data_IF_750518253964
#
_entry.id   IF_750518253964
#
_cell.length_a   1.000
_cell.length_b   1.000
_cell.length_c   1.000
_cell.angle_alpha   90.00
_cell.angle_beta   90.00
_cell.angle_gamma   90.00
#
_symmetry.space_group_name_H-M   'P 1'
#
loop_
_entity.id
_entity.type
_entity.pdbx_description
1 polymer ?
#
# COMPACT_ATOMS: atom_id res chain seq x y z
N UNK A 1 -38.97 0.47 11.73
CA UNK A 1 -40.27 -0.46 11.68
C UNK A 1 -41.53 0.11 11.71
N UNK A 2 -42.18 0.90 12.85
CA UNK A 2 -43.32 0.92 13.30
C UNK A 2 -43.59 1.91 12.05
N UNK A 3 -43.00 3.01 11.81
CA UNK A 3 -43.69 3.70 10.88
C UNK A 3 -43.95 2.71 9.08
N UNK A 4 -43.38 2.13 9.17
CA UNK A 4 -43.37 1.14 7.96
C UNK A 4 -44.83 0.21 7.75
N UNK A 5 -44.66 -0.28 8.95
CA UNK A 5 -45.94 -1.03 9.58
C UNK A 5 -47.28 -0.35 9.37
N UNK A 6 -47.03 1.09 9.74
CA UNK A 6 -48.15 2.53 9.98
C UNK A 6 -48.73 2.45 8.37
N UNK A 7 -47.82 2.42 7.64
CA UNK A 7 -47.77 2.66 5.88
C UNK A 7 -48.01 1.16 5.45
N UNK A 8 -48.96 0.42 5.90
CA UNK A 8 -49.62 -0.88 5.09
C UNK A 8 -48.24 -2.12 4.83
N UNK A 9 -47.08 -1.50 5.20
CA UNK A 9 -45.54 -2.25 4.66
C UNK A 9 -45.81 -3.95 5.89
N UNK A 10 -45.68 -5.32 4.92
CA UNK A 10 -45.27 -6.19 4.98
C UNK A 10 -44.25 -6.33 6.20
N UNK A 11 -44.18 -7.01 7.20
CA UNK A 11 -42.90 -7.20 8.35
C UNK A 11 -41.58 -7.57 7.53
N UNK A 12 -41.66 -8.27 6.06
CA UNK A 12 -40.51 -8.55 5.21
C UNK A 12 -39.77 -6.88 4.85
N UNK A 13 -41.26 -6.50 4.01
CA UNK A 13 -40.79 -4.97 3.26
C UNK A 13 -40.00 -3.88 4.33
N UNK A 14 -40.86 -3.95 5.68
CA UNK A 14 -40.86 -3.26 6.85
C UNK A 14 -39.03 -3.05 7.18
N UNK A 15 -38.89 -4.40 7.21
CA UNK A 15 -37.43 -4.85 7.30
C UNK A 15 -36.59 -4.58 6.30
N UNK A 16 -36.58 -4.74 5.27
CA UNK A 16 -35.76 -3.94 3.77
C UNK A 16 -35.69 -2.98 4.05
N UNK A 17 -37.03 -2.03 4.73
CA UNK A 17 -37.06 -0.65 4.78
C UNK A 17 -36.04 -0.14 5.56
N UNK A 18 -35.80 -0.63 6.66
CA UNK A 18 -35.21 -0.42 7.86
C UNK A 18 -33.28 -0.46 7.37
N UNK A 19 -33.55 -1.78 6.83
CA UNK A 19 -31.67 -1.97 6.03
C UNK A 19 -31.13 -1.26 5.45
N UNK A 20 -32.12 -0.82 4.45
CA UNK A 20 -32.39 0.27 3.61
C UNK A 20 -31.54 1.61 3.94
N UNK A 21 -32.57 1.76 4.92
CA UNK A 21 -31.98 3.04 5.85
C UNK A 21 -30.92 3.08 6.39
N UNK A 22 -30.48 2.15 7.29
CA UNK A 22 -29.26 1.94 8.03
C UNK A 22 -28.04 2.06 6.18
N UNK A 23 -28.22 1.28 6.00
CA UNK A 23 -26.74 0.91 4.96
C UNK A 23 -26.70 2.38 4.12
N UNK A 24 -28.02 3.62 3.55
CA UNK A 24 -27.72 4.83 3.47
C UNK A 24 -27.48 5.98 4.32
N UNK A 25 -27.77 5.28 5.70
CA UNK A 25 -27.01 6.65 6.15
C UNK A 25 -25.47 7.12 6.67
N UNK A 26 -25.42 8.34 6.56
CA UNK A 26 -24.00 8.85 6.96
C UNK A 26 -23.08 8.39 8.06
N UNK A 27 -23.92 7.90 8.69
CA UNK A 27 -23.13 7.20 10.21
C UNK A 27 -23.12 5.91 10.26
N UNK A 28 -23.68 5.29 8.84
CA UNK A 28 -23.05 3.72 8.52
C UNK A 28 -22.20 4.12 7.51
N UNK A 29 -22.15 5.04 6.57
CA UNK A 29 -21.25 4.79 5.33
C UNK A 29 -19.82 5.37 5.62
N UNK A 30 -19.71 6.61 7.13
CA UNK A 30 -18.93 7.71 7.35
C UNK A 30 -18.37 7.23 8.40
N UNK A 31 -17.01 7.37 8.87
CA UNK A 31 -16.59 7.68 10.29
C UNK A 31 -16.90 9.08 10.51
N UNK A 32 -18.22 9.29 10.86
CA UNK A 32 -18.14 10.80 11.38
C UNK A 32 -18.05 11.18 12.92
N UNK A 33 -17.07 11.78 13.05
CA UNK A 33 -16.57 12.76 14.46
C UNK A 33 -17.48 14.03 15.16
N UNK A 34 -17.51 13.73 16.84
CA UNK A 34 -18.46 15.08 16.64
C UNK A 34 -17.68 15.82 16.56
N UNK A 35 -18.86 16.71 16.13
CA UNK A 35 -18.70 18.30 15.75
C UNK A 35 -17.26 19.16 17.04
N UNK A 36 -16.87 19.81 16.58
CA UNK A 36 -15.98 20.64 17.25
C UNK A 36 -16.01 22.26 16.99
N UNK A 37 -15.53 23.43 17.39
CA UNK A 37 -15.66 24.57 17.23
C UNK A 37 -14.96 24.87 15.71
N UNK A 38 -16.04 25.53 14.78
CA UNK A 38 -14.55 25.96 13.64
C UNK A 38 -13.94 26.73 13.93
N UNK A 39 -12.54 26.35 13.45
CA UNK A 39 -11.14 27.02 13.25
C UNK A 39 -10.54 26.74 14.69
N UNK A 40 -11.35 26.33 15.40
CA UNK A 40 -10.20 25.64 16.94
C UNK A 40 -9.69 24.26 16.57
N UNK A 41 -8.56 23.82 17.33
CA UNK A 41 -7.94 23.17 17.27
C UNK A 41 -8.27 22.11 18.67
N UNK A 42 -8.90 20.65 18.53
CA UNK A 42 -9.52 20.25 19.77
C UNK A 42 -8.76 18.65 19.49
N UNK A 43 -8.81 18.18 20.92
CA UNK A 43 -8.35 16.84 21.38
C UNK A 43 -9.67 16.11 20.71
N UNK A 44 -9.10 15.15 19.88
CA UNK A 44 -10.19 14.11 18.88
C UNK A 44 -10.65 13.52 20.54
N UNK A 45 -12.10 13.35 20.81
CA UNK A 45 -13.34 13.08 21.71
C UNK A 45 -12.26 11.31 22.09
N UNK A 46 -12.56 10.92 23.37
CA UNK A 46 -12.18 9.22 23.27
C UNK A 46 -12.84 8.44 22.68
N UNK A 47 -14.21 8.56 22.34
CA UNK A 47 -14.30 7.54 21.69
C UNK A 47 -14.27 7.83 19.97
N UNK A 48 -14.04 8.84 19.82
CA UNK A 48 -13.94 8.90 18.15
C UNK A 48 -11.95 8.58 18.25
N UNK A 49 -11.43 8.76 18.92
CA UNK A 49 -10.26 7.72 19.22
C UNK A 49 -9.89 6.64 18.89
N UNK A 50 -10.88 6.08 19.78
CA UNK A 50 -10.86 4.41 19.70
C UNK A 50 -11.36 4.12 18.33
N UNK A 51 -12.34 4.99 17.54
CA UNK A 51 -12.69 4.69 16.16
C UNK A 51 -11.62 4.54 15.16
N UNK A 52 -10.38 5.44 15.70
CA UNK A 52 -9.78 5.84 14.75
C UNK A 52 -8.94 4.60 14.88
N UNK A 53 -8.77 4.01 15.99
CA UNK A 53 -7.39 3.10 15.82
C UNK A 53 -8.27 2.07 15.43
N UNK A 54 -9.26 1.39 15.49
CA UNK A 54 -9.92 0.64 14.87
C UNK A 54 -9.72 -0.08 13.88
N UNK A 55 -10.22 1.39 13.61
CA UNK A 55 -10.17 1.47 11.48
C UNK A 55 -8.55 1.45 11.36
N UNK A 56 -8.12 2.32 11.38
CA UNK A 56 -6.88 2.15 11.41
C UNK A 56 -6.02 0.69 11.53
N UNK A 57 -6.16 -0.08 12.63
CA UNK A 57 -5.42 -1.23 12.99
C UNK A 57 -6.30 -2.85 12.18
N UNK A 58 -7.68 -2.58 12.69
CA UNK A 58 -8.59 -3.63 11.70
C UNK A 58 -9.53 -3.32 11.10
N UNK A 59 -9.96 -1.82 10.68
CA UNK A 59 -10.62 -1.77 9.45
C UNK A 59 -12.14 -2.20 9.40
N UNK A 60 -12.28 -2.41 11.11
CA UNK A 60 -13.91 -2.61 11.98
C UNK A 60 -14.07 -1.53 12.79
N UNK A 61 -15.06 -1.68 13.45
CA UNK A 61 -15.46 -0.71 14.69
C UNK A 61 -14.79 -1.79 15.92
N UNK A 62 -14.84 -0.61 17.30
CA UNK A 62 -13.95 -0.90 17.65
C UNK A 62 -14.48 -2.02 18.49
N UNK A 63 -13.71 -2.88 19.47
CA UNK A 63 -14.53 -3.94 20.62
C UNK A 63 -14.74 -2.90 22.24
N UNK A 64 -15.48 -4.28 23.00
CA UNK A 64 -15.67 -3.42 24.19
C UNK A 64 -14.45 -3.47 25.11
N UNK A 65 -13.76 -3.25 24.95
CA UNK A 65 -12.32 -3.40 25.71
C UNK A 65 -11.52 -2.30 25.69
N UNK A 66 -11.57 -1.85 23.53
CA UNK A 66 -11.26 -0.45 23.40
C UNK A 66 -11.83 0.83 23.77
N UNK A 67 -13.09 0.25 23.48
CA UNK A 67 -13.72 1.38 24.66
C UNK A 67 -13.90 1.54 25.68
N UNK A 68 -13.94 0.65 26.36
CA UNK A 68 -13.77 0.98 27.89
C UNK A 68 -12.59 1.34 28.12
N UNK A 69 -11.34 0.73 27.69
CA UNK A 69 -10.44 2.32 27.56
C UNK A 69 -10.32 3.63 27.49
N UNK A 70 -11.21 4.16 26.50
CA UNK A 70 -11.30 5.46 26.18
C UNK A 70 -12.13 5.88 27.02
N UNK A 71 -13.61 5.42 27.72
CA UNK A 71 -14.32 5.85 28.41
C UNK A 71 -12.93 5.79 29.74
N UNK A 72 -12.13 5.12 30.57
CA UNK A 72 -11.52 5.21 31.50
C UNK A 72 -10.11 6.01 31.25
N UNK A 73 -9.92 6.83 29.81
CA UNK A 73 -9.20 7.95 29.91
C UNK A 73 -7.73 7.29 28.99
N UNK A 74 -7.39 5.92 29.37
CA UNK A 74 -6.44 5.53 29.18
C UNK A 74 -5.47 5.55 27.31
N UNK A 75 -6.67 6.04 26.83
CA UNK A 75 -6.17 6.04 25.38
C UNK A 75 -5.86 7.78 25.03
N UNK A 76 -5.78 8.57 26.08
CA UNK A 76 -5.19 9.59 26.04
C UNK A 76 -3.80 9.73 26.40
N UNK A 77 -3.58 8.80 27.33
CA UNK A 77 -2.11 9.09 27.69
C UNK A 77 -1.22 7.78 26.89
N UNK A 78 -0.02 8.18 26.56
CA UNK A 78 0.64 7.28 25.76
C UNK A 78 0.83 6.05 26.36
N UNK A 79 1.16 5.38 27.19
CA UNK A 79 1.40 4.26 27.66
C UNK A 79 0.30 3.23 27.23
N UNK A 80 -1.28 4.00 28.02
CA UNK A 80 -2.37 3.35 27.58
C UNK A 80 -2.85 2.51 26.28
N UNK A 81 -2.09 4.28 25.64
CA UNK A 81 -2.12 4.08 24.11
C UNK A 81 -1.31 3.08 23.54
N UNK A 82 -0.34 3.11 23.62
CA UNK A 82 0.82 2.05 23.18
C UNK A 82 0.18 0.81 23.48
N UNK A 83 -0.19 0.01 25.03
CA UNK A 83 -0.58 -1.56 25.30
C UNK A 83 -1.67 -1.43 24.67
N UNK A 84 -2.72 -0.68 24.15
CA UNK A 84 -3.36 -0.86 22.95
C UNK A 84 -3.54 -1.21 22.02
N UNK A 85 -2.20 -0.95 21.26
CA UNK A 85 -1.80 -0.92 20.34
C UNK A 85 -1.20 -2.02 20.12
N UNK A 86 -0.45 -2.64 21.42
CA UNK A 86 0.35 -4.25 21.46
C UNK A 86 -1.05 -5.09 20.90
N UNK A 87 -2.28 -5.08 22.04
CA UNK A 87 -2.77 -5.82 21.94
C UNK A 87 -3.89 -5.84 20.83
N UNK A 88 -4.11 -4.91 20.14
CA UNK A 88 -4.50 -4.94 18.84
C UNK A 88 -3.83 -5.62 17.48
N UNK A 89 -2.69 -5.25 17.53
CA UNK A 89 -1.43 -5.83 16.68
C UNK A 89 -1.27 -7.66 16.86
N UNK A 90 -1.70 -7.90 18.11
CA UNK A 90 -1.53 -9.40 18.62
C UNK A 90 -2.98 -10.07 18.22
N UNK A 91 -4.25 -9.34 17.88
CA UNK A 91 -5.54 -9.82 17.19
C UNK A 91 -5.69 -10.28 16.21
N UNK A 92 -6.16 -11.35 15.60
CA UNK A 92 -6.38 -11.86 14.45
C UNK A 92 -6.69 -10.71 13.23
N UNK A 93 -7.92 -9.99 13.95
CA UNK A 93 -8.19 -8.82 12.62
C UNK A 93 -6.93 -7.57 12.40
N UNK A 94 -5.80 -7.33 13.03
CA UNK A 94 -4.96 -6.72 12.39
C UNK A 94 -4.40 -7.27 11.07
N UNK A 95 -4.75 -8.70 10.67
CA UNK A 95 -4.73 -9.05 8.92
C UNK A 95 -5.07 -7.83 8.16
N UNK A 96 -5.88 -7.00 8.41
CA UNK A 96 -6.28 -5.91 8.18
C UNK A 96 -5.13 -4.76 7.16
N UNK A 97 -3.87 -4.67 8.11
CA UNK A 97 -3.20 -3.87 7.46
C UNK A 97 -2.63 -4.27 6.41
N UNK A 98 -2.33 -5.97 6.54
CA UNK A 98 -1.93 -6.59 5.20
C UNK A 98 -2.62 -6.38 3.85
N UNK A 99 -4.08 -6.77 4.06
CA UNK A 99 -4.92 -6.96 3.35
C UNK A 99 -6.18 -5.44 2.98
N UNK A 100 -5.97 -4.76 3.26
CA UNK A 100 -6.61 -3.35 2.96
C UNK A 100 -5.63 -2.37 2.93
N UNK A 101 -4.53 -1.92 4.19
CA UNK A 101 -3.42 -0.77 3.56
C UNK A 101 -2.52 -1.43 2.99
N UNK A 102 -1.90 -2.18 3.28
CA UNK A 102 -0.77 -2.93 1.59
C UNK A 102 -1.30 -3.26 0.55
N UNK A 103 -2.74 -3.34 0.17
CA UNK A 103 -3.39 -3.94 -0.62
C UNK A 103 -3.90 -2.95 -1.76
N UNK A 104 -4.39 -1.66 -0.99
CA UNK A 104 -4.26 0.02 -1.32
C UNK A 104 -3.55 0.32 -1.91
N UNK A 105 -2.23 0.40 -0.59
CA UNK A 105 -0.90 1.03 -1.31
C UNK A 105 -0.27 0.56 -2.49
N UNK A 106 -0.08 -0.30 -2.37
CA UNK A 106 1.11 -1.45 -3.03
C UNK A 106 -0.06 -1.95 -4.41
N UNK A 107 -1.23 -1.75 -4.07
CA UNK A 107 -2.40 -1.87 -5.59
C UNK A 107 -2.30 -3.19 -5.58
N UNK A 108 -1.92 -4.07 -4.95
CA UNK A 108 -2.07 -5.85 -4.86
C UNK A 108 -3.63 -6.35 -4.91
N UNK A 109 -4.57 -5.42 -4.36
CA UNK A 109 -5.57 -5.95 -4.49
C UNK A 109 -6.62 -5.85 -5.91
N UNK A 110 -5.94 -5.20 -6.59
CA UNK A 110 -6.12 -5.60 -8.23
C UNK A 110 -5.99 -6.90 -9.07
N UNK A 111 -4.89 -7.31 -8.06
CA UNK A 111 -5.18 -8.83 -8.71
C UNK A 111 -6.14 -9.98 -9.07
N UNK A 112 -6.29 -10.38 -9.62
CA UNK A 112 -7.99 -10.74 -10.07
C UNK A 112 -9.27 -10.44 -10.18
N UNK A 113 -9.47 -9.63 -9.25
CA UNK A 113 -10.65 -8.31 -10.21
C UNK A 113 -10.45 -7.60 -11.21
N UNK A 114 -9.51 -7.37 -11.54
CA UNK A 114 -8.92 -6.13 -12.54
C UNK A 114 -8.18 -6.53 -13.06
N UNK A 115 -6.61 -7.09 -12.80
CA UNK A 115 -5.49 -7.52 -13.14
C UNK A 115 -5.83 -9.08 -13.08
N UNK A 116 -5.67 -9.78 -14.64
CA UNK A 116 -5.97 -11.42 -14.73
C UNK A 116 -6.02 -11.51 -16.22
N UNK A 117 -5.19 -12.38 -16.76
CA UNK A 117 -5.40 -12.92 -17.98
C UNK A 117 -6.53 -13.69 -17.77
N UNK A 118 -6.62 -13.68 -19.55
CA UNK A 118 -7.98 -14.60 -20.22
C UNK A 118 -7.53 -16.22 -19.56
N UNK A 119 -8.32 -16.88 -19.27
CA UNK A 119 -8.47 -18.47 -18.43
C UNK A 119 -8.37 -18.85 -19.77
N UNK A 120 -9.08 -18.55 -20.69
CA UNK A 120 -9.32 -19.31 -21.64
C UNK A 120 -7.43 -19.72 -22.58
N UNK A 121 -6.60 -18.53 -22.42
CA UNK A 121 -5.32 -18.78 -23.23
C UNK A 121 -4.45 -19.37 -22.03
N UNK A 122 -4.62 -18.68 -20.86
CA UNK A 122 -4.26 -19.20 -19.70
C UNK A 122 -4.65 -19.88 -18.07
N UNK A 123 -4.36 -21.44 -18.76
CA UNK A 123 -5.90 -22.16 -17.58
C UNK A 123 -4.88 -22.28 -16.42
N UNK A 124 -3.67 -21.48 -15.85
CA UNK A 124 -2.98 -21.54 -15.04
C UNK A 124 -3.39 -19.76 -13.76
N UNK A 125 -4.39 -19.07 -14.60
CA UNK A 125 -4.50 -17.74 -14.02
C UNK A 125 -6.18 -18.30 -13.40
N UNK A 126 -5.85 -18.56 -12.08
CA UNK A 126 -6.74 -19.67 -11.40
C UNK A 126 -7.41 -18.64 -10.54
N UNK A 127 -8.81 -18.18 -10.21
CA UNK A 127 -9.07 -17.19 -9.12
C UNK A 127 -8.16 -17.23 -7.78
N UNK A 128 -7.89 -19.26 -7.86
CA UNK A 128 -7.15 -19.47 -6.14
C UNK A 128 -5.81 -19.25 -6.07
N UNK A 129 -5.41 -19.04 -7.14
CA UNK A 129 -3.83 -18.94 -7.28
C UNK A 129 -3.83 -17.28 -7.57
N UNK A 130 -4.89 -16.52 -8.31
CA UNK A 130 -5.02 -14.84 -8.33
C UNK A 130 -5.26 -14.54 -6.36
N UNK A 131 -5.71 -15.20 -5.66
CA UNK A 131 -6.37 -15.11 -4.15
C UNK A 131 -4.79 -14.87 -3.76
N UNK A 132 -3.98 -16.42 -4.00
CA UNK A 132 -2.70 -16.93 -3.29
C UNK A 132 -1.69 -15.19 -3.29
N UNK A 133 -1.84 -14.96 -4.45
CA UNK A 133 -0.52 -13.63 -4.93
C UNK A 133 -1.29 -12.84 -3.66
N UNK A 134 -2.41 -12.18 -3.86
CA UNK A 134 -2.46 -11.26 -3.13
C UNK A 134 -2.63 -11.34 -1.23
N UNK A 135 -2.70 -12.83 -0.98
CA UNK A 135 -2.43 -13.44 0.46
C UNK A 135 -1.08 -13.03 0.94
N UNK A 136 -0.29 -13.89 0.07
CA UNK A 136 1.13 -13.96 -0.06
C UNK A 136 1.68 -11.95 0.27
N UNK A 137 1.22 -11.07 -0.43
CA UNK A 137 1.67 -10.15 0.21
C UNK A 137 0.85 -9.30 1.53
N UNK A 138 0.01 -9.76 1.06
CA UNK A 138 -0.96 -9.26 2.82
C UNK A 138 -0.43 -9.83 3.63
N UNK A 139 -0.24 -11.26 3.81
CA UNK A 139 0.70 -12.35 5.19
C UNK A 139 1.96 -11.34 5.68
N UNK A 140 2.89 -11.37 3.87
CA UNK A 140 4.17 -10.57 4.36
C UNK A 140 3.60 -9.63 4.96
N UNK A 141 3.39 -8.36 4.91
CA UNK A 141 3.73 -7.20 5.62
C UNK A 141 2.69 -7.25 6.72
N UNK A 142 1.94 -7.58 7.25
CA UNK A 142 1.09 -8.35 8.59
C UNK A 142 2.48 -8.73 9.34
N UNK A 143 3.32 -9.82 9.04
CA UNK A 143 4.14 -10.41 9.64
C UNK A 143 5.18 -9.46 10.26
N UNK A 144 5.29 -8.66 9.23
CA UNK A 144 6.62 -7.22 9.37
C UNK A 144 5.98 -6.37 10.30
N UNK A 145 4.82 -5.52 10.36
CA UNK A 145 4.50 -5.11 11.79
C UNK A 145 4.03 -5.69 12.86
N UNK A 146 3.78 -7.19 13.04
CA UNK A 146 3.58 -8.12 14.10
C UNK A 146 5.29 -8.16 14.96
N UNK A 147 6.07 -8.56 13.98
CA UNK A 147 7.26 -8.58 14.23
C UNK A 147 8.21 -7.39 14.41
N UNK A 148 7.39 -6.41 14.40
CA UNK A 148 8.27 -5.05 14.57
C UNK A 148 9.32 -4.99 13.98
N UNK A 149 9.41 -5.55 12.69
CA UNK A 149 11.08 -6.03 11.75
C UNK A 149 10.84 -4.30 11.16
N UNK A 150 12.24 -4.34 10.67
CA UNK A 150 13.03 -3.04 10.19
C UNK A 150 12.24 -2.99 8.71
N UNK A 151 11.93 -1.84 8.28
CA UNK A 151 11.55 -1.40 6.67
C UNK A 151 12.35 -2.09 5.93
N UNK A 152 13.60 -2.04 6.22
CA UNK A 152 14.59 -3.11 5.35
C UNK A 152 14.09 -4.74 4.99
N UNK A 153 13.51 -4.86 5.71
CA UNK A 153 12.59 -6.62 5.23
C UNK A 153 11.86 -6.70 4.31
N UNK A 154 11.09 -5.33 3.93
CA UNK A 154 10.71 -5.45 2.99
C UNK A 154 11.00 -5.38 1.65
N UNK A 155 11.91 -5.54 1.73
CA UNK A 155 13.31 -5.48 0.39
C UNK A 155 14.11 -6.92 -0.09
N UNK A 156 14.76 -6.92 1.72
CA UNK A 156 15.84 -8.02 1.81
C UNK A 156 15.39 -9.14 2.30
N UNK A 157 13.94 -9.34 3.36
CA UNK A 157 13.26 -10.60 3.28
C UNK A 157 13.60 -12.23 2.53
N UNK A 158 14.19 -13.00 3.76
CA UNK A 158 14.54 -14.33 3.37
C UNK A 158 13.45 -15.45 3.44
N UNK A 159 12.34 -14.86 3.33
CA UNK A 159 10.57 -15.75 3.43
C UNK A 159 9.88 -15.21 2.78
N UNK A 160 9.05 -15.79 2.54
CA UNK A 160 7.51 -15.36 1.88
C UNK A 160 6.51 -16.80 2.70
N UNK A 161 5.22 -16.21 2.03
CA UNK A 161 4.17 -16.76 2.41
C UNK A 161 3.12 -17.57 1.09
N UNK A 162 3.04 -19.07 1.11
CA UNK A 162 2.57 -19.68 0.16
C UNK A 162 2.00 -20.91 0.39
N UNK A 163 1.33 -21.20 -0.23
CA UNK A 163 0.54 -22.45 -0.15
C UNK A 163 1.13 -23.45 -1.61
N UNK A 164 0.53 -24.27 -1.76
CA UNK A 164 0.71 -25.53 -2.44
C UNK A 164 0.63 -25.07 -4.49
N UNK A 165 -0.41 -24.34 -4.57
CA UNK A 165 -0.74 -23.57 -5.38
C UNK A 165 0.64 -22.82 -6.29
N UNK A 166 1.29 -21.92 -5.49
CA UNK A 166 1.30 -20.58 -5.29
C UNK A 166 3.12 -21.07 -5.50
N UNK A 167 3.44 -21.85 -4.56
CA UNK A 167 4.85 -22.45 -4.40
C UNK A 167 4.87 -23.52 -6.29
N UNK A 168 3.92 -23.88 -6.19
CA UNK A 168 4.07 -24.75 -7.99
C UNK A 168 4.20 -23.97 -8.93
N UNK A 169 3.60 -22.76 -8.62
CA UNK A 169 3.69 -21.30 -9.61
C UNK A 169 5.45 -21.10 -9.75
N UNK A 170 5.78 -20.78 -8.34
CA UNK A 170 7.16 -20.42 -8.31
C UNK A 170 7.86 -21.28 -8.48
N UNK A 171 7.82 -22.30 -8.39
CA UNK A 171 8.83 -23.70 -8.70
C UNK A 171 9.17 -23.69 -6.99
N UNK A 172 9.03 -23.59 -5.88
CA UNK A 172 9.55 -24.02 -5.11
C UNK A 172 9.04 -25.26 -4.56
N UNK A 173 9.59 -26.19 -4.25
CA UNK A 173 9.11 -27.29 -3.79
C UNK A 173 9.06 -27.68 -2.24
N UNK A 174 8.42 -28.81 -1.90
CA UNK A 174 8.27 -28.82 -0.41
C UNK A 174 6.80 -28.25 0.37
N UNK A 175 6.53 -27.27 -0.27
CA UNK A 175 5.24 -27.01 0.30
C UNK A 175 4.04 -27.52 -0.09
N UNK A 176 2.79 -27.93 0.38
CA UNK A 176 1.44 -29.43 0.26
C UNK A 176 0.41 -27.96 1.20
N UNK A 177 -0.58 -28.29 0.41
CA UNK A 177 -2.39 -28.16 0.97
C UNK A 177 -2.23 -26.70 1.06
N UNK A 178 -3.85 -26.40 0.91
CA UNK A 178 -3.95 -24.76 0.61
C UNK A 178 -4.00 -23.75 1.51
N UNK A 179 -3.49 -24.09 2.91
CA UNK A 179 -2.89 -22.71 3.96
C UNK A 179 -2.06 -22.57 3.40
N UNK A 180 -1.84 -20.88 3.09
CA UNK A 180 -0.66 -20.35 3.59
C UNK A 180 0.29 -20.23 4.91
N UNK A 181 0.95 -20.33 4.52
CA UNK A 181 2.46 -21.13 5.41
C UNK A 181 3.84 -19.87 5.50
N UNK A 182 4.53 -19.65 6.40
CA UNK A 182 5.62 -18.54 6.33
C UNK A 182 6.73 -19.56 5.90
N UNK A 183 7.67 -19.34 4.65
CA UNK A 183 8.15 -20.27 3.98
C UNK A 183 9.51 -19.97 3.80
N UNK A 184 11.33 -20.23 4.27
CA UNK A 184 12.12 -19.80 4.13
C UNK A 184 12.33 -19.72 2.67
N UNK A 185 12.87 -18.86 2.15
CA UNK A 185 13.66 -19.03 0.89
C UNK A 185 14.83 -19.33 0.52
N UNK A 186 15.66 -20.51 -0.17
CA UNK A 186 16.81 -21.14 -0.56
C UNK A 186 17.74 -19.85 -1.38
N UNK A 187 16.76 -19.05 -2.30
CA UNK A 187 17.65 -18.22 -3.27
C UNK A 187 17.00 -16.81 -2.69
N UNK A 188 17.62 -15.37 -2.42
CA UNK A 188 17.08 -14.18 -2.95
C UNK A 188 15.96 -13.69 -3.33
N UNK A 189 15.98 -14.15 -4.94
CA UNK A 189 15.43 -13.85 -6.25
C UNK A 189 14.05 -14.03 -5.24
N UNK A 190 12.82 -14.53 -4.68
CA UNK A 190 11.30 -13.82 -3.91
C UNK A 190 11.35 -13.30 -3.08
N UNK A 191 12.88 -13.40 -2.15
CA UNK A 191 12.44 -12.71 -1.01
C UNK A 191 12.02 -11.17 -0.90
N UNK A 192 11.11 -10.74 -0.53
CA UNK A 192 10.78 -9.01 -0.14
C UNK A 192 9.75 -8.96 -1.26
N UNK A 193 9.03 -7.75 -1.40
CA UNK A 193 7.91 -7.54 -2.26
C UNK A 193 8.36 -7.28 -3.68
N UNK A 194 9.25 -7.16 -4.25
CA UNK A 194 9.69 -7.25 -5.36
C UNK A 194 10.29 -8.06 -6.52
N UNK A 195 9.91 -9.44 -5.42
CA UNK A 195 9.92 -11.16 -5.96
C UNK A 195 8.41 -11.27 -5.90
N UNK A 196 7.40 -10.81 -5.01
CA UNK A 196 5.76 -11.15 -4.62
C UNK A 196 4.96 -11.33 -6.40
N UNK A 197 4.34 -12.28 -6.41
CA UNK A 197 3.73 -11.94 -8.06
C UNK A 197 2.76 -11.22 -7.84
N UNK A 198 2.24 -10.75 -7.50
CA UNK A 198 0.82 -10.06 -6.58
C UNK A 198 1.53 -8.48 -7.35
N UNK A 199 2.93 -7.85 -6.63
CA UNK A 199 3.71 -6.65 -6.98
C UNK A 199 4.06 -7.06 -8.47
N UNK A 200 4.24 -7.73 -9.06
CA UNK A 200 4.98 -8.00 -10.48
C UNK A 200 3.56 -8.11 -11.42
N UNK A 201 2.47 -8.40 -10.88
CA UNK A 201 1.34 -8.27 -12.02
C UNK A 201 0.82 -6.88 -11.95
N UNK A 202 0.76 -6.17 -11.00
CA UNK A 202 0.35 -4.90 -10.78
C UNK A 202 1.02 -3.92 -11.66
N UNK A 203 2.20 -4.21 -11.73
CA UNK A 203 3.40 -3.48 -12.45
C UNK A 203 4.22 -3.91 -13.82
N UNK A 204 2.93 -4.61 -14.30
CA UNK A 204 2.71 -5.20 -15.57
C UNK A 204 1.61 -4.92 -16.86
N UNK A 205 1.78 -5.04 -18.01
CA UNK A 205 0.43 -5.49 -18.34
C UNK A 205 0.15 -6.67 -18.32
N UNK A 206 -0.85 -7.28 -19.28
CA UNK A 206 -1.59 -8.74 -19.08
C UNK A 206 -0.73 -9.10 -19.89
N UNK A 207 -0.25 -9.29 -20.95
CA UNK A 207 0.65 -9.39 -22.50
C UNK A 207 2.01 -8.86 -22.02
N UNK A 208 2.29 -8.10 -21.47
CA UNK A 208 3.93 -7.69 -21.67
C UNK A 208 4.60 -7.19 -19.71
N UNK A 209 5.09 -7.46 -19.79
CA UNK A 209 6.17 -6.25 -19.04
C UNK A 209 6.71 -5.12 -19.68
N UNK A 210 6.83 -3.92 -18.43
CA UNK A 210 6.93 -2.75 -18.49
C UNK A 210 8.28 -2.30 -17.41
N UNK A 211 9.01 -2.38 -17.79
CA UNK A 211 10.61 -1.44 -16.94
C UNK A 211 9.97 -0.36 -17.16
N UNK A 212 9.67 0.92 -17.59
CA UNK A 212 9.04 2.11 -17.37
C UNK A 212 7.62 1.97 -16.20
N UNK A 213 6.73 1.18 -16.16
CA UNK A 213 5.72 0.94 -15.22
C UNK A 213 6.49 0.42 -14.01
N UNK A 214 7.13 -0.68 -13.96
CA UNK A 214 8.24 -1.28 -12.84
C UNK A 214 8.56 0.27 -12.00
N UNK A 215 10.36 0.50 -12.91
CA UNK A 215 10.37 1.71 -12.46
C UNK A 215 9.89 2.67 -11.66
N UNK A 216 8.35 3.18 -12.53
CA UNK A 216 8.11 4.42 -11.67
C UNK A 216 6.99 3.52 -10.73
N UNK A 217 6.69 2.23 -10.53
CA UNK A 217 6.31 1.97 -9.54
C UNK A 217 6.77 2.23 -8.20
N UNK A 218 8.33 1.49 -8.59
CA UNK A 218 9.56 1.64 -7.97
C UNK A 218 9.65 3.33 -6.80
N UNK A 219 9.68 3.92 -8.04
CA UNK A 219 9.77 5.34 -7.33
C UNK A 219 8.41 6.19 -7.14
N UNK A 220 7.60 5.85 -7.70
CA UNK A 220 6.50 6.50 -6.77
C UNK A 220 5.76 5.65 -5.22
N UNK A 221 5.48 4.52 -5.51
CA UNK A 221 4.64 4.00 -4.76
C UNK A 221 5.85 3.48 -3.54
N UNK A 222 6.62 2.94 -3.62
CA UNK A 222 7.47 2.22 -2.86
C UNK A 222 8.65 3.41 -1.63
N UNK A 223 9.00 4.41 -2.77
CA UNK A 223 9.96 5.34 -2.44
C UNK A 223 9.30 6.43 -2.29
N UNK A 224 8.49 6.68 -2.47
CA UNK A 224 7.71 8.08 -2.51
C UNK A 224 8.46 9.68 -3.26
N UNK A 225 9.25 9.45 -4.43
CA UNK A 225 10.08 9.84 -5.34
C UNK A 225 9.30 9.93 -6.55
N UNK A 226 7.97 10.58 -6.64
CA UNK A 226 7.37 10.29 -8.29
C UNK A 226 8.52 11.03 -9.15
N UNK A 227 8.45 10.63 -10.27
CA UNK A 227 8.90 11.48 -11.32
C UNK A 227 7.87 12.59 -11.37
N UNK A 228 8.69 13.51 -12.13
CA UNK A 228 7.36 14.67 -12.67
C UNK A 228 7.01 14.19 -13.87
N UNK A 229 5.34 14.73 -13.77
CA UNK A 229 4.42 14.14 -14.91
C UNK A 229 4.74 14.88 -16.36
N UNK A 230 4.21 13.35 -17.12
CA UNK A 230 4.86 13.41 -19.00
C UNK A 230 4.56 15.02 -19.54
N UNK A 231 5.49 15.31 -20.60
CA UNK A 231 4.85 16.91 -20.97
C UNK A 231 3.75 16.34 -21.69
N UNK A 232 2.74 17.19 -22.22
CA UNK A 232 1.72 16.92 -23.26
C UNK A 232 2.35 16.26 -24.68
N UNK A 233 1.53 15.58 -25.18
CA UNK A 233 1.71 14.95 -26.63
C UNK A 233 3.19 14.09 -26.50
N UNK A 234 3.39 12.96 -25.43
CA UNK A 234 4.67 11.94 -25.96
C UNK A 234 4.15 10.96 -26.36
N UNK A 235 4.72 10.52 -27.59
CA UNK A 235 4.17 9.66 -28.53
C UNK A 235 3.95 8.53 -27.55
N UNK A 236 3.07 7.40 -27.72
CA UNK A 236 3.23 6.35 -27.15
C UNK A 236 4.81 5.71 -27.79
N UNK A 237 5.45 4.67 -26.90
CA UNK A 237 6.65 3.78 -27.04
C UNK A 237 5.72 2.98 -28.17
N UNK A 238 5.61 3.06 -29.36
CA UNK A 238 5.06 1.73 -30.05
C UNK A 238 5.49 0.70 -29.70
N UNK A 239 4.76 -0.38 -29.58
CA UNK A 239 4.86 -2.01 -29.36
C UNK A 239 5.84 -2.44 -28.85
N UNK A 240 5.59 -3.25 -27.59
CA UNK A 240 6.29 -4.23 -26.87
C UNK A 240 5.21 -5.38 -27.46
N UNK A 241 4.78 -5.32 -28.76
CA UNK A 241 3.87 -5.93 -29.41
C UNK A 241 4.96 -6.65 -30.80
N UNK A 242 4.70 -7.68 -31.29
CA UNK A 242 5.92 -7.94 -32.41
C UNK A 242 6.23 -7.24 -33.20
N UNK A 243 6.92 -6.42 -33.08
CA UNK A 243 7.33 -5.06 -34.74
C UNK A 243 7.36 -5.61 -35.92
N UNK A 244 6.64 -5.34 -36.41
CA UNK A 244 6.41 -5.48 -38.12
C UNK A 244 7.48 -5.99 -38.58
N UNK A 245 9.12 -5.28 -38.02
CA UNK A 245 10.09 -4.90 -38.39
C UNK A 245 11.36 -5.44 -37.23
N UNK A 246 10.81 -6.58 -36.69
CA UNK A 246 11.81 -7.57 -36.45
C UNK A 246 13.07 -7.44 -35.78
N UNK A 247 13.45 -5.91 -35.35
CA UNK A 247 14.95 -6.23 -34.30
C UNK A 247 15.07 -5.28 -33.12
N UNK A 248 13.89 -4.21 -32.47
CA UNK A 248 14.65 -3.76 -31.59
C UNK A 248 14.52 -4.34 -30.54
N UNK A 249 15.18 -4.76 -29.71
CA UNK A 249 14.63 -4.91 -27.99
C UNK A 249 13.87 -4.17 -27.39
N UNK A 250 13.17 -4.35 -26.35
CA UNK A 250 12.45 -2.90 -25.81
C UNK A 250 13.82 -2.26 -24.92
N UNK A 251 14.98 -2.78 -24.53
CA UNK A 251 15.55 -1.52 -24.12
C UNK A 251 16.35 -0.67 -25.40
N UNK A 252 16.57 -1.41 -26.58
CA UNK A 252 16.62 -0.29 -27.82
C UNK A 252 16.30 0.64 -27.69
N UNK A 253 14.57 0.33 -28.19
CA UNK A 253 13.62 1.45 -28.12
C UNK A 253 13.88 2.32 -26.78
N UNK A 254 13.81 2.38 -25.57
CA UNK A 254 14.26 3.32 -24.57
C UNK A 254 15.03 3.87 -24.94
N UNK A 255 15.88 3.00 -25.36
CA UNK A 255 17.54 4.14 -25.52
C UNK A 255 17.30 5.18 -27.01
N UNK A 256 16.68 4.82 -27.80
CA UNK A 256 16.29 5.87 -29.08
C UNK A 256 15.28 6.78 -28.42
N UNK A 257 14.30 6.13 -27.73
CA UNK A 257 13.30 7.43 -26.65
C UNK A 257 14.17 8.28 -25.92
N UNK A 258 15.20 8.23 -25.03
CA UNK A 258 16.30 8.36 -24.13
C UNK A 258 17.05 9.96 -25.34
N UNK A 259 17.25 9.80 -26.33
CA UNK A 259 17.98 10.58 -27.07
C UNK A 259 17.73 12.09 -27.13
N UNK A 260 16.56 11.96 -26.80
CA UNK A 260 15.68 12.96 -26.10
C UNK A 260 15.91 13.87 -25.17
N UNK A 261 16.67 14.74 -24.88
CA UNK A 261 17.22 15.35 -23.36
C UNK A 261 15.51 15.64 -22.72
N UNK A 262 14.38 15.88 -23.64
CA UNK A 262 13.37 16.19 -22.46
C UNK A 262 12.59 14.28 -22.16
N UNK A 263 12.93 13.35 -22.86
CA UNK A 263 12.59 12.48 -22.24
C UNK A 263 13.44 11.79 -21.28
N UNK A 264 15.13 11.53 -21.46
CA UNK A 264 16.17 11.43 -21.10
C UNK A 264 16.00 11.78 -19.34
N UNK A 265 15.53 12.97 -18.81
CA UNK A 265 15.41 13.46 -17.66
C UNK A 265 15.00 12.43 -16.34
N UNK A 266 13.42 11.97 -16.82
CA UNK A 266 12.81 11.01 -16.58
C UNK A 266 13.51 9.56 -16.71
N UNK A 267 13.15 9.23 -17.82
CA UNK A 267 13.71 7.70 -18.26
C UNK A 267 14.88 7.41 -17.35
N UNK A 268 16.26 8.16 -17.25
CA UNK A 268 17.45 7.95 -16.23
C UNK A 268 17.18 7.21 -15.37
N UNK A 269 16.27 7.59 -14.59
CA UNK A 269 15.81 7.68 -13.19
C UNK A 269 14.83 5.90 -13.12
N UNK A 270 13.73 5.89 -14.19
CA UNK A 270 12.58 4.98 -14.00
C UNK A 270 13.09 3.69 -14.79
N UNK A 271 13.85 3.67 -15.84
CA UNK A 271 14.08 2.23 -16.46
C UNK A 271 15.58 1.34 -15.86
N UNK A 272 16.19 2.14 -15.33
CA UNK A 272 17.15 1.50 -15.12
C UNK A 272 16.98 0.47 -13.43
N UNK A 273 15.53 1.02 -12.62
CA UNK A 273 14.69 -0.06 -11.86
C UNK A 273 14.27 -0.97 -12.33
N UNK A 274 13.61 -0.59 -13.36
CA UNK A 274 12.44 -1.29 -13.98
C UNK A 274 12.96 -2.91 -14.85
N UNK A 275 14.03 -2.37 -15.61
CA UNK A 275 15.33 -3.41 -16.11
C UNK A 275 15.57 -4.34 -15.28
N UNK A 276 15.97 -4.15 -14.16
CA UNK A 276 16.50 -4.67 -13.02
C UNK A 276 15.64 -5.85 -12.84
N UNK A 277 14.50 -5.63 -12.70
CA UNK A 277 12.91 -7.11 -12.51
C UNK A 277 12.56 -7.50 -13.72
N UNK A 278 13.09 -7.36 -14.89
CA UNK A 278 13.15 -8.62 -16.14
C UNK A 278 13.48 -9.69 -16.31
N UNK A 279 13.65 -10.22 -14.86
CA UNK A 279 13.97 -11.40 -14.91
C UNK A 279 12.69 -12.03 -14.44
N UNK A 280 11.71 -11.29 -14.29
CA UNK A 280 10.31 -11.77 -13.99
C UNK A 280 9.52 -11.37 -15.17
N UNK A 281 8.68 -12.25 -15.65
CA UNK A 281 7.63 -12.23 -16.47
C UNK A 281 6.59 -11.28 -15.62
N UNK A 282 5.22 -11.44 -16.67
CA UNK A 282 4.22 -10.24 -16.17
C UNK A 282 3.70 -10.72 -14.47
N UNK A 283 3.62 -12.03 -14.82
CA UNK A 283 3.09 -12.63 -13.06
C UNK A 283 3.95 -12.99 -11.99
N UNK A 284 5.50 -12.68 -12.43
CA UNK A 284 6.78 -13.12 -12.07
C UNK A 284 7.23 -14.36 -12.15
N UNK A 285 7.11 -15.37 -13.28
CA UNK A 285 7.10 -16.61 -13.77
C UNK A 285 9.16 -16.04 -14.33
N UNK A 286 10.22 -16.98 -13.56
CA UNK A 286 11.53 -16.55 -13.87
C UNK A 286 12.33 -16.61 -15.33
N UNK A 287 12.64 -15.75 -15.81
CA UNK A 287 13.37 -15.49 -17.18
C UNK A 287 14.91 -15.54 -17.06
N UNK A 288 15.20 -16.74 -17.22
CA UNK A 288 17.07 -16.53 -17.17
C UNK A 288 17.72 -15.67 -17.85
N UNK A 289 17.10 -15.40 -19.58
CA UNK A 289 18.02 -15.11 -20.39
C UNK A 289 17.69 -13.47 -20.68
N UNK A 290 17.77 -12.58 -20.03
CA UNK A 290 17.15 -11.03 -20.24
C UNK A 290 18.66 -10.26 -19.84
N UNK A 291 18.48 -8.90 -20.33
CA UNK A 291 19.36 -8.07 -20.04
C UNK A 291 18.61 -6.82 -18.97
N UNK A 292 18.67 -7.61 -17.36
CA UNK A 292 18.66 -6.58 -16.54
C UNK A 292 19.44 -5.58 -15.78
N UNK A 293 20.65 -5.09 -16.95
CA UNK A 293 21.38 -4.02 -16.25
C UNK A 293 20.36 -2.98 -16.08
N UNK A 294 21.11 -2.35 -14.36
CA UNK A 294 20.43 -1.01 -13.90
C UNK A 294 21.42 0.10 -13.43
N UNK A 295 21.18 0.86 -13.01
CA UNK A 295 21.94 1.95 -12.06
C UNK A 295 20.95 2.81 -11.63
N UNK A 296 21.48 3.73 -10.46
CA UNK A 296 20.79 4.81 -9.98
C UNK A 296 21.79 6.22 -10.35
N UNK A 297 21.14 7.37 -10.51
CA UNK A 297 21.97 8.04 -10.96
C UNK A 297 22.99 8.96 -9.79
N UNK A 298 23.51 8.25 -8.72
CA UNK A 298 24.48 8.68 -8.41
C UNK A 298 25.62 7.85 -8.53
N UNK A 299 25.54 6.93 -9.75
CA UNK A 299 26.47 5.82 -10.70
C UNK A 299 26.67 4.39 -9.99
N UNK A 300 25.85 4.33 -9.63
CA UNK A 300 25.98 2.75 -8.59
C UNK A 300 25.21 2.12 -9.42
N UNK A 301 26.15 0.81 -10.05
CA UNK A 301 25.48 -0.27 -11.18
C UNK A 301 25.35 -1.25 -10.47
N UNK A 302 24.40 -1.88 -11.05
CA UNK A 302 23.38 -3.23 -10.48
C UNK A 302 22.96 -4.39 -11.63
N UNK A 303 23.18 -5.58 -10.84
CA UNK A 303 22.17 -6.38 -12.14
C UNK A 303 20.97 -7.20 -11.51
N UNK A 304 20.04 -7.26 -12.61
CA UNK A 304 18.96 -8.30 -12.17
C UNK A 304 18.27 -8.12 -10.35
N UNK A 305 17.50 -8.14 -9.90
CA UNK A 305 16.60 -8.11 -8.72
C UNK A 305 17.31 -8.29 -7.45
N UNK A 306 18.17 -8.61 -7.16
CA UNK A 306 19.10 -9.24 -6.46
C UNK A 306 20.51 -8.09 -6.64
N UNK A 307 20.78 -7.37 -7.27
CA UNK A 307 21.54 -5.90 -7.39
C UNK A 307 20.49 -5.03 -7.09
N UNK A 308 19.12 -4.77 -7.72
CA UNK A 308 18.70 -4.19 -6.97
C UNK A 308 18.34 -3.74 -5.84
N UNK A 309 17.57 -4.89 -5.23
CA UNK A 309 17.96 -4.91 -3.59
C UNK A 309 18.93 -4.46 -2.82
N UNK A 310 19.86 -4.51 -3.11
CA UNK A 310 21.08 -3.89 -2.20
C UNK A 310 21.14 -2.75 -2.66
N UNK A 311 20.94 -2.30 -3.66
CA UNK A 311 21.15 -0.93 -3.99
C UNK A 311 20.22 0.33 -3.57
N UNK A 312 18.99 -0.34 -3.36
CA UNK A 312 17.88 -0.03 -2.56
C UNK A 312 18.10 0.25 -0.97
N UNK A 313 18.69 -0.75 -0.47
CA UNK A 313 19.03 -0.63 0.90
C UNK A 313 20.09 0.10 1.45
N UNK A 314 21.29 -0.10 0.01
CA UNK A 314 22.34 0.92 0.70
C UNK A 314 21.66 2.75 0.01
N UNK A 315 21.02 2.59 -0.60
CA UNK A 315 20.88 4.17 -1.28
C UNK A 315 19.04 5.01 -0.66
N UNK A 316 18.59 4.16 -0.56
CA UNK A 316 17.51 4.58 -0.75
C UNK A 316 16.42 3.86 0.37
N UNK A 317 17.04 3.49 1.58
CA UNK A 317 15.95 2.73 2.86
C UNK A 317 15.41 4.21 3.61
N UNK A 318 16.20 5.13 3.54
CA UNK A 318 15.05 6.42 3.92
C UNK A 318 14.50 6.93 3.34
N UNK A 319 14.04 6.93 1.73
CA UNK A 319 13.23 7.28 1.09
C UNK A 319 12.09 5.97 1.84
N UNK A 320 12.73 5.03 1.53
CA UNK A 320 11.34 3.87 1.97
C UNK A 320 10.78 4.17 3.33
N UNK A 321 11.63 4.18 4.28
CA UNK A 321 10.98 4.09 5.87
C UNK A 321 9.89 5.88 5.80
N UNK A 322 10.32 6.64 5.38
CA UNK A 322 9.54 8.50 4.79
C UNK A 322 8.51 7.50 4.14
N UNK A 323 8.45 6.88 3.16
CA UNK A 323 7.24 6.49 2.69
C UNK A 323 6.35 5.69 3.21
N UNK A 324 6.84 4.61 3.96
CA UNK A 324 6.19 3.82 4.87
C UNK A 324 5.27 5.27 5.82
N UNK A 325 5.93 5.71 6.64
CA UNK A 325 5.53 6.21 7.10
C UNK A 325 4.38 7.39 7.00
N UNK A 326 4.37 8.11 5.90
CA UNK A 326 3.78 8.94 4.80
C UNK A 326 2.26 8.03 4.53
N UNK A 327 2.32 7.33 4.42
CA UNK A 327 1.30 5.91 3.93
C UNK A 327 0.29 5.60 5.03
N UNK A 328 0.61 4.92 6.08
CA UNK A 328 0.63 4.79 7.61
C UNK A 328 0.02 6.43 8.06
N UNK A 329 0.24 6.92 7.91
CA UNK A 329 -0.32 8.36 8.35
C UNK A 329 -1.53 8.80 7.80
N UNK A 330 -1.41 8.82 6.11
CA UNK A 330 -2.86 9.18 5.10
C UNK A 330 -3.78 8.08 5.62
N UNK A 331 -3.15 6.60 5.83
CA UNK A 331 -4.65 5.73 6.48
C UNK A 331 -5.00 5.70 7.32
N UNK A 332 -4.09 6.36 8.21
CA UNK A 332 -4.57 6.46 9.78
C UNK A 332 -5.77 7.82 9.94
N UNK A 333 -5.39 8.43 9.38
CA UNK A 333 -6.09 10.00 9.01
C UNK A 333 -7.27 9.64 7.97
N UNK A 334 -7.60 8.63 7.05
CA UNK A 334 -8.68 8.38 6.52
C UNK A 334 -8.96 9.98 4.87
N UNK A 335 -7.30 10.15 5.10
CA UNK A 335 -7.57 11.62 4.26
C UNK A 335 -6.07 11.75 3.47
N UNK A 336 -5.90 12.26 2.51
CA UNK A 336 -4.82 12.53 1.60
C UNK A 336 -3.99 13.42 2.71
N UNK A 337 -2.75 13.64 2.33
CA UNK A 337 -1.60 14.20 3.55
C UNK A 337 -1.32 15.19 2.80
N UNK A 338 -1.66 16.51 4.19
CA UNK A 338 -1.39 18.10 3.17
C UNK A 338 -0.22 18.35 3.77
N UNK A 339 0.33 19.67 3.39
CA UNK A 339 1.38 20.25 3.34
C UNK A 339 1.74 20.32 4.95
N UNK A 340 1.16 20.59 5.31
CA UNK A 340 1.21 20.52 6.79
C UNK A 340 1.27 19.30 7.82
N UNK A 341 1.02 18.48 7.42
CA UNK A 341 1.20 17.15 7.98
C UNK A 341 2.79 16.51 7.55
N UNK A 342 3.90 17.24 6.50
CA UNK A 342 4.83 16.88 6.11
C UNK A 342 6.13 16.61 7.60
N UNK A 343 5.75 17.98 8.18
CA UNK A 343 6.20 18.11 9.97
C UNK A 343 6.37 17.23 10.95
N UNK A 344 5.04 16.03 10.72
CA UNK A 344 4.62 14.88 11.47
C UNK A 344 5.75 14.20 11.28
N UNK A 345 5.38 13.91 9.61
CA UNK A 345 6.18 12.48 8.63
C UNK A 345 7.96 12.95 9.44
N UNK A 346 8.20 14.12 9.00
CA UNK A 346 9.70 14.02 9.05
C UNK A 346 10.48 13.64 10.19
N UNK A 347 9.05 14.02 11.23
CA UNK A 347 9.68 14.50 12.80
C UNK A 347 9.68 12.71 13.21
N UNK A 348 8.77 12.19 12.65
CA UNK A 348 8.53 10.33 13.11
C UNK A 348 9.52 9.89 12.54
N UNK A 349 9.94 10.11 10.87
CA UNK A 349 11.36 9.85 10.34
C UNK A 349 12.75 9.77 11.16
N UNK A 350 13.00 10.93 11.55
CA UNK A 350 14.13 11.81 12.23
C UNK A 350 14.18 10.65 13.50
N UNK A 351 12.84 10.38 14.24
CA UNK A 351 12.64 9.42 15.93
C UNK A 351 13.28 8.01 15.44
N UNK A 352 12.52 7.21 14.05
CA UNK A 352 12.82 5.84 13.71
C UNK A 352 14.23 5.59 12.82
N UNK A 353 14.73 6.76 12.28
CA UNK A 353 15.92 6.19 11.23
C UNK A 353 17.04 5.43 12.07
N UNK A 354 17.19 6.02 12.95
CA UNK A 354 18.60 4.98 14.34
C UNK A 354 18.15 3.25 14.25
N UNK A 355 16.84 3.12 14.18
CA UNK A 355 16.40 1.89 14.60
C UNK A 355 15.99 1.37 12.94
N UNK A 356 15.92 1.84 12.30
CA UNK A 356 15.94 1.32 11.06
C UNK A 356 14.23 1.31 10.57
N UNK A 357 13.80 1.97 11.23
CA UNK A 357 12.19 2.33 11.16
C UNK A 357 11.38 1.05 11.19
N UNK A 358 11.35 0.62 12.15
CA UNK A 358 10.52 -0.65 13.15
C UNK A 358 8.96 -1.08 12.60
N UNK A 359 8.41 -1.85 11.94
CA UNK A 359 6.97 -1.34 11.16
C UNK A 359 5.98 -1.07 12.56
N UNK A 360 6.09 -1.81 13.63
CA UNK A 360 5.14 -1.36 15.17
C UNK A 360 5.81 -0.52 15.06
N UNK A 361 6.54 0.18 15.21
CA UNK A 361 6.80 1.57 15.96
C UNK A 361 6.72 2.24 15.24
N UNK A 362 6.67 2.43 13.68
CA UNK A 362 5.80 3.43 12.41
C UNK A 362 4.05 3.48 13.05
N UNK A 363 3.73 2.37 13.41
CA UNK A 363 2.36 2.48 13.50
C UNK A 363 1.78 3.17 15.37
N UNK A 364 3.22 2.88 16.27
CA UNK A 364 2.68 4.01 17.23
C UNK A 364 3.02 5.41 17.09
N UNK A 365 4.34 5.52 16.28
CA UNK A 365 4.69 6.64 16.46
C UNK A 365 3.23 7.51 15.85
N UNK A 366 3.44 7.08 14.82
CA UNK A 366 1.24 7.39 13.91
C UNK A 366 0.44 7.60 15.00
N UNK A 367 -0.29 6.64 15.69
CA UNK A 367 -0.90 6.85 16.59
C UNK A 367 -0.72 7.77 17.83
N UNK A 368 0.29 8.13 18.05
CA UNK A 368 0.71 9.24 18.85
C UNK A 368 0.76 10.70 18.53
N UNK A 369 1.07 10.74 17.18
CA UNK A 369 1.13 11.89 16.38
C UNK A 369 0.22 13.09 16.46
N UNK A 370 0.41 14.43 16.17
CA UNK A 370 -0.73 15.08 16.57
C UNK A 370 -1.68 15.22 15.81
N UNK A 371 -1.82 15.18 14.39
CA UNK A 371 -2.25 14.75 13.83
C UNK A 371 -3.99 13.84 13.47
N UNK A 372 -3.20 12.69 14.31
CA UNK A 372 -3.90 11.26 14.69
C UNK A 372 -4.67 11.97 16.34
N UNK A 373 -4.05 12.57 17.12
CA UNK A 373 -5.25 12.89 18.50
C UNK A 373 -5.53 13.96 18.47
N UNK A 374 -5.37 15.11 17.12
CA UNK A 374 -5.84 16.30 17.29
C UNK A 374 -6.96 16.54 15.81
N UNK A 375 -7.70 17.56 15.96
CA UNK A 375 -8.37 18.12 14.87
C UNK A 375 -8.84 19.47 15.04
N UNK A 376 -9.22 19.75 13.91
CA UNK A 376 -9.42 21.10 13.60
C UNK A 376 -10.29 20.90 11.92
N UNK A 377 -11.13 21.71 12.62
CA UNK A 377 -12.56 22.28 11.89
C UNK A 377 -12.49 22.85 11.08
N UNK A 378 -12.02 23.22 9.46
CA UNK A 378 -12.14 24.37 8.70
C UNK A 378 -13.29 25.49 9.06
N UNK A 379 -12.75 26.51 9.46
CA UNK A 379 -13.80 28.09 9.03
C UNK A 379 -14.55 27.81 8.27
N UNK A 380 -15.75 28.30 8.25
CA UNK A 380 -16.63 28.21 7.63
C UNK A 380 -16.76 29.43 7.00
N UNK A 381 -16.75 29.01 5.46
CA UNK A 381 -16.12 30.70 4.07
C UNK A 381 -17.52 30.99 4.36
N UNK A 382 -18.88 31.08 4.99
CA UNK A 382 -19.91 31.71 5.10
C UNK A 382 -19.89 33.07 6.25
N UNK A 383 -19.31 33.21 7.11
CA UNK A 383 -18.68 34.03 7.54
C UNK A 383 -17.67 34.71 7.67
N UNK A 384 -17.08 34.82 6.39
CA UNK A 384 -16.31 35.91 5.74
C UNK A 384 -16.67 36.53 4.53
N UNK A 385 -18.25 36.97 4.57
CA UNK A 385 -18.78 38.45 4.27
C UNK A 385 -18.49 39.54 4.89
N UNK A 386 -17.85 40.19 4.53
CA UNK A 386 -18.05 41.49 5.12
C UNK A 386 -19.56 42.20 4.73
N UNK A 387 -20.07 42.57 6.05
CA UNK A 387 -21.10 43.48 5.70
C UNK A 387 -20.65 44.69 4.62
N UNK A 388 -20.52 44.60 4.07
CA UNK A 388 -20.72 46.20 3.08
C UNK A 388 -21.87 47.24 3.72
N UNK A 389 -21.42 47.63 4.54
CA UNK A 389 -22.35 49.25 5.25
C UNK A 389 -22.18 50.05 4.63
N UNK A 390 -23.03 50.61 3.75
CA UNK A 390 -23.19 51.90 3.22
C UNK A 390 -22.25 52.71 3.42
#
# INVERSE_FOLDING_TARGET
>A
MKLARDAGQSEEDALATVLKLVLISPHFLLRVEKAGQPGLEERVAATDLASRLSYFLWASSPDEKLLAAAEGGFLGEKTGRENEIGRMLSDSRSLALGEVFAGEWLGTHNVGPRIRKDPIDNPWCTESLMKAMRDETALFIHSLIRENAPVARMINARYTFLNEELARFYRIPGVKGEAMRKVSLQTPRRGGLLGHASILATTSFPDRTSPVVRGTWILTTLLGTPPPPPPPNVPEIEGGGRGRDGVRNLREQLEVHRRSARCAGCHSRIDPLGFALENYAEFGQWRAKVDNRGGLPNGAQFRGPEGLKIALQEWRLDDLGTQVIRKMLAYGLGRQLEYYDEGTVRRIAAILKPSGYPMGDVIKEVAGSHPFLMRRLPLNKESAVPSSSE
#
